data_IF_433428435930
#
_entry.id   IF_433428435930
#
_cell.length_a   1.000
_cell.length_b   1.000
_cell.length_c   1.000
_cell.angle_alpha   90.00
_cell.angle_beta   90.00
_cell.angle_gamma   90.00
#
_symmetry.space_group_name_H-M   'P 1'
#
loop_
_entity.id
_entity.type
_entity.pdbx_description
1 polymer ?
#
# COMPACT_ATOMS: atom_id res chain seq x y z
N UNK A 1 58.28 -2.51 -16.66
CA UNK A 1 57.02 -3.86 -17.48
C UNK A 1 56.33 -3.59 -16.54
N UNK A 2 56.39 -3.59 -15.20
CA UNK A 2 55.38 -3.73 -14.08
C UNK A 2 54.89 -2.38 -13.52
N UNK A 3 55.09 -1.22 -13.70
CA UNK A 3 54.61 0.20 -13.67
C UNK A 3 53.18 0.34 -14.58
N UNK A 4 53.41 -0.42 -15.62
CA UNK A 4 52.22 -0.46 -16.40
C UNK A 4 51.16 -1.14 -16.73
N UNK A 5 51.30 -2.66 -16.21
CA UNK A 5 50.58 -3.35 -15.59
C UNK A 5 49.64 -3.07 -14.27
N UNK A 6 50.40 -2.16 -13.46
CA UNK A 6 49.57 -1.75 -12.42
C UNK A 6 48.86 -0.94 -12.71
N UNK A 7 48.63 0.00 -13.43
CA UNK A 7 47.80 0.97 -14.13
C UNK A 7 47.12 0.30 -14.98
N UNK A 8 47.05 -0.69 -15.89
CA UNK A 8 45.99 -1.57 -16.58
C UNK A 8 44.90 -2.16 -15.34
N UNK A 9 45.56 -2.67 -14.01
CA UNK A 9 45.28 -3.76 -13.16
C UNK A 9 44.33 -2.73 -12.61
N UNK A 10 44.55 -1.65 -12.03
CA UNK A 10 43.70 -0.42 -11.56
C UNK A 10 42.57 0.17 -12.33
N UNK A 11 42.88 0.56 -13.74
CA UNK A 11 41.91 0.51 -14.41
C UNK A 11 40.73 -0.07 -14.71
N UNK A 12 41.22 -1.72 -15.00
CA UNK A 12 40.31 -2.94 -15.00
C UNK A 12 38.92 -2.87 -13.78
N UNK A 13 39.73 -2.55 -12.54
CA UNK A 13 39.34 -2.73 -11.29
C UNK A 13 37.77 -1.13 -11.41
N UNK A 14 38.34 -0.10 -11.59
CA UNK A 14 37.63 0.89 -11.66
C UNK A 14 36.37 1.18 -13.08
N UNK A 15 36.52 0.29 -13.66
CA UNK A 15 35.74 -0.04 -14.98
C UNK A 15 35.01 -1.12 -14.42
N UNK A 16 35.30 -1.99 -14.06
CA UNK A 16 34.18 -3.32 -13.58
C UNK A 16 33.06 -2.23 -12.33
N UNK A 17 34.29 -1.00 -11.73
CA UNK A 17 32.89 -0.57 -10.41
C UNK A 17 31.87 -0.08 -10.86
N UNK A 18 31.99 0.37 -11.98
CA UNK A 18 30.56 1.46 -12.78
C UNK A 18 29.72 0.57 -13.35
N UNK A 19 29.78 -0.93 -13.08
CA UNK A 19 28.69 -1.92 -13.46
C UNK A 19 28.15 -2.31 -12.37
N UNK A 20 28.25 -2.02 -11.15
CA UNK A 20 27.33 -2.69 -10.39
C UNK A 20 26.53 -1.49 -10.17
N UNK A 21 24.98 -1.80 -10.27
CA UNK A 21 23.89 -1.67 -9.96
C UNK A 21 23.65 -1.71 -8.36
N UNK A 22 23.00 -0.66 -8.11
CA UNK A 22 22.53 -1.03 -6.16
C UNK A 22 21.04 -1.68 -6.41
N UNK A 23 21.49 -2.76 -6.09
CA UNK A 23 19.91 -4.01 -5.67
C UNK A 23 19.52 -3.19 -4.74
N UNK A 24 18.45 -2.37 -5.37
CA UNK A 24 17.04 -2.16 -4.29
C UNK A 24 16.75 -3.58 -3.97
N UNK A 25 16.48 -3.94 -2.25
CA UNK A 25 15.40 -4.82 -1.97
C UNK A 25 14.49 -4.26 -2.25
N UNK A 26 13.14 -4.59 -2.88
CA UNK A 26 12.29 -4.42 -2.74
C UNK A 26 11.50 -5.30 -1.64
N UNK A 27 11.24 -4.11 -0.67
CA UNK A 27 10.78 -4.47 0.67
C UNK A 27 8.81 -4.39 0.43
N UNK A 28 8.44 -5.49 1.21
CA UNK A 28 7.07 -5.97 1.88
C UNK A 28 6.53 -5.06 2.92
N UNK A 29 5.14 -4.88 2.26
CA UNK A 29 4.28 -4.29 3.60
C UNK A 29 4.14 -4.89 4.83
N UNK A 30 4.88 -4.53 5.84
CA UNK A 30 4.67 -5.08 6.93
C UNK A 30 3.64 -4.37 7.91
N UNK A 31 2.73 -5.31 8.59
CA UNK A 31 1.25 -5.68 9.77
C UNK A 31 2.07 -4.71 10.76
N UNK A 32 1.51 -3.84 11.44
CA UNK A 32 1.45 -2.77 12.29
C UNK A 32 0.87 -2.90 13.54
N UNK A 33 -0.89 -3.09 12.32
CA UNK A 33 -1.96 -3.01 14.00
C UNK A 33 -2.97 -4.01 13.26
N UNK A 34 -3.83 -4.19 14.20
CA UNK A 34 -4.84 -5.31 13.59
C UNK A 34 -6.34 -5.50 14.71
N UNK A 35 -7.32 -4.67 14.30
CA UNK A 35 -8.90 -4.60 15.53
C UNK A 35 -9.67 -5.38 14.63
N UNK A 36 -11.00 -5.99 15.24
CA UNK A 36 -11.71 -6.38 15.08
C UNK A 36 -13.08 -5.18 14.57
N UNK A 37 -13.89 -4.71 13.91
CA UNK A 37 -14.57 -3.68 13.47
C UNK A 37 -16.05 -4.32 13.61
N UNK A 38 -16.16 -5.95 13.60
CA UNK A 38 -17.58 -6.29 13.73
C UNK A 38 -17.10 -7.89 13.33
N UNK A 39 -18.14 -8.42 14.00
CA UNK A 39 -17.68 -9.99 13.30
C UNK A 39 -18.12 -10.37 11.68
N UNK A 40 -16.73 -11.10 11.36
CA UNK A 40 -16.58 -10.86 9.72
C UNK A 40 -16.07 -9.89 9.34
N UNK A 41 -15.56 -8.64 10.09
CA UNK A 41 -14.61 -7.92 9.67
C UNK A 41 -13.41 -7.05 9.87
N UNK A 42 -12.87 -6.94 10.25
CA UNK A 42 -10.86 -7.13 10.69
C UNK A 42 -10.41 -5.70 10.17
N UNK A 43 -10.02 -4.72 10.33
CA UNK A 43 -8.97 -3.32 10.09
C UNK A 43 -7.31 -3.94 10.34
N UNK A 44 -6.52 -4.00 9.42
CA UNK A 44 -5.70 -3.82 9.51
C UNK A 44 -4.86 -3.01 9.41
N UNK A 45 -4.08 -2.45 9.33
CA UNK A 45 -2.81 -1.66 8.98
C UNK A 45 -1.18 -2.30 8.55
N UNK A 46 -0.67 -1.40 7.38
CA UNK A 46 0.83 -2.01 6.99
C UNK A 46 0.88 -0.90 6.61
N UNK A 47 2.82 -1.11 7.12
CA UNK A 47 3.56 0.17 7.10
C UNK A 47 4.60 -0.54 5.66
N UNK A 48 4.88 0.40 5.19
CA UNK A 48 5.42 -0.14 3.75
C UNK A 48 6.81 1.08 3.34
N UNK A 49 8.42 0.59 3.17
CA UNK A 49 8.71 1.73 3.27
C UNK A 49 9.67 1.38 1.34
N UNK A 50 9.27 2.15 0.84
CA UNK A 50 9.30 2.45 -0.55
C UNK A 50 10.51 3.06 -1.05
N UNK A 51 10.90 3.44 -2.14
CA UNK A 51 12.36 4.09 -2.81
C UNK A 51 11.57 5.33 -2.82
N UNK A 52 10.43 5.42 -3.10
CA UNK A 52 9.63 6.82 -3.01
C UNK A 52 8.99 7.41 -1.50
N UNK A 53 9.34 6.73 -0.68
CA UNK A 53 8.86 7.23 0.34
C UNK A 53 7.91 5.94 1.50
N UNK A 54 7.47 6.26 2.55
CA UNK A 54 6.56 5.22 3.42
C UNK A 54 5.56 5.60 3.22
N UNK A 55 5.13 4.31 2.95
CA UNK A 55 3.40 3.96 2.97
C UNK A 55 2.64 3.89 3.70
N UNK A 56 1.63 4.16 4.54
CA UNK A 56 0.50 3.55 5.37
C UNK A 56 -0.53 3.08 4.57
N UNK A 57 -0.87 1.77 4.56
CA UNK A 57 -1.61 1.51 4.09
C UNK A 57 -3.28 0.49 5.34
N UNK A 58 -4.01 1.39 4.84
CA UNK A 58 -5.28 0.69 5.44
C UNK A 58 -5.97 -0.19 4.90
N UNK A 59 -6.37 -1.59 5.58
CA UNK A 59 -6.98 -2.61 4.73
C UNK A 59 -8.52 -2.80 5.87
N UNK A 60 -9.18 -3.29 4.96
CA UNK A 60 -10.31 -3.88 5.63
C UNK A 60 -10.69 -5.48 5.42
N UNK A 61 -10.49 -6.31 5.59
CA UNK A 61 -10.82 -7.35 5.36
C UNK A 61 -12.05 -7.95 5.85
N UNK A 62 -12.66 -8.69 5.01
CA UNK A 62 -14.36 -8.99 5.30
C UNK A 62 -14.52 -10.07 4.63
N UNK A 63 -15.12 -11.06 5.65
CA UNK A 63 -15.61 -12.72 5.02
C UNK A 63 -17.05 -12.19 4.09
N UNK A 64 -17.15 -12.55 3.07
CA UNK A 64 -18.30 -12.81 2.36
C UNK A 64 -19.23 -13.70 2.84
N UNK A 65 -18.73 -14.79 3.28
CA UNK A 65 -19.48 -16.13 3.50
C UNK A 65 -20.38 -15.86 4.78
N UNK A 66 -19.78 -14.93 5.81
CA UNK A 66 -20.77 -14.96 7.08
C UNK A 66 -21.92 -14.14 6.66
N UNK A 67 -23.14 -14.25 6.97
CA UNK A 67 -24.61 -14.16 6.69
C UNK A 67 -25.10 -13.13 7.51
N UNK A 68 -23.78 -12.23 8.46
CA UNK A 68 -24.26 -11.10 9.18
C UNK A 68 -23.34 -9.71 7.77
N UNK A 69 -22.88 -9.98 7.30
CA UNK A 69 -22.25 -9.01 6.65
C UNK A 69 -22.91 -8.71 5.27
N UNK A 70 -22.89 -7.66 5.05
CA UNK A 70 -23.73 -6.98 3.85
C UNK A 70 -22.73 -6.35 2.95
N UNK A 71 -22.31 -5.92 1.62
CA UNK A 71 -21.59 -5.16 0.86
C UNK A 71 -22.30 -4.95 0.24
N UNK A 72 -22.59 -3.09 -0.23
CA UNK A 72 -23.30 -2.35 -0.81
C UNK A 72 -22.88 -1.44 -1.18
N UNK A 73 -23.22 -0.74 -2.04
CA UNK A 73 -22.54 0.87 -2.87
C UNK A 73 -23.50 1.90 -1.75
N UNK A 74 -22.82 2.88 -1.57
CA UNK A 74 -23.10 4.07 -0.82
C UNK A 74 -22.98 5.30 -1.70
N UNK A 75 -24.38 6.32 -2.29
CA UNK A 75 -23.90 7.25 -3.24
C UNK A 75 -23.59 8.45 -2.64
N UNK A 76 -22.83 9.14 -3.31
CA UNK A 76 -22.60 10.69 -2.17
C UNK A 76 -23.89 11.64 -2.32
N UNK A 77 -23.94 11.87 -1.05
CA UNK A 77 -25.34 13.04 -0.60
C UNK A 77 -27.05 11.93 -1.33
N UNK A 78 -26.56 10.87 -1.52
CA UNK A 78 -27.85 10.06 -2.18
C UNK A 78 -28.28 10.18 -3.29
N UNK A 79 -26.88 10.51 -4.32
CA UNK A 79 -27.04 10.25 -6.11
C UNK A 79 -25.72 10.46 -6.28
N UNK A 80 -25.46 9.57 -7.19
CA UNK A 80 -24.17 8.87 -7.63
C UNK A 80 -23.48 10.29 -8.16
N UNK A 81 -23.71 11.25 -8.82
CA UNK A 81 -23.86 12.75 -9.18
C UNK A 81 -22.62 13.61 -8.11
N UNK A 82 -23.29 13.18 -7.00
CA UNK A 82 -22.85 14.42 -6.14
C UNK A 82 -22.14 13.93 -4.88
N UNK A 83 -21.19 14.40 -4.33
CA UNK A 83 -20.07 14.29 -3.92
C UNK A 83 -20.35 14.33 -2.34
N UNK A 84 -19.59 13.41 -1.82
CA UNK A 84 -19.66 14.05 0.40
C UNK A 84 -18.72 12.52 0.85
N UNK A 85 -18.29 13.40 1.39
CA UNK A 85 -17.16 12.62 2.68
C UNK A 85 -17.48 11.31 2.64
N UNK A 86 -16.51 10.37 2.71
CA UNK A 86 -16.57 9.21 3.10
C UNK A 86 -17.50 8.63 4.28
N UNK A 87 -17.01 9.36 5.58
CA UNK A 87 -17.34 9.19 6.92
C UNK A 87 -18.59 9.46 7.08
N UNK A 88 -19.38 10.99 6.22
CA UNK A 88 -20.79 11.26 6.32
C UNK A 88 -21.12 9.81 5.30
N UNK A 89 -20.61 9.17 4.08
CA UNK A 89 -21.29 8.74 4.00
C UNK A 89 -21.61 6.68 4.72
N UNK A 90 -20.60 6.85 5.25
CA UNK A 90 -20.61 5.58 5.92
C UNK A 90 -21.91 6.36 7.28
N UNK A 91 -21.74 7.22 7.70
CA UNK A 91 -22.65 7.82 9.16
C UNK A 91 -23.88 7.67 8.48
N UNK A 92 -24.43 8.32 7.49
CA UNK A 92 -25.65 8.51 6.76
C UNK A 92 -26.38 7.20 6.56
N UNK A 93 -25.96 6.31 5.93
CA UNK A 93 -25.95 4.81 5.37
C UNK A 93 -26.39 3.96 6.66
N UNK A 94 -25.49 4.52 7.83
CA UNK A 94 -25.43 3.15 8.87
C UNK A 94 -24.32 2.51 8.94
N UNK A 95 -23.54 2.42 7.64
CA UNK A 95 -22.53 1.41 7.95
C UNK A 95 -21.49 1.43 9.01
N UNK A 96 -20.88 0.08 8.55
CA UNK A 96 -19.96 0.07 10.04
C UNK A 96 -18.50 0.36 9.17
N UNK A 97 -18.32 0.40 8.22
CA UNK A 97 -17.37 0.76 7.80
C UNK A 97 -17.24 1.24 6.29
N UNK A 98 -16.44 2.24 5.53
CA UNK A 98 -16.45 2.35 4.24
C UNK A 98 -15.52 2.65 3.93
N UNK A 99 -15.27 2.67 2.75
CA UNK A 99 -13.85 2.97 1.66
C UNK A 99 -14.61 4.10 0.44
N UNK A 100 -13.81 4.84 -0.25
CA UNK A 100 -14.08 5.15 -1.48
C UNK A 100 -14.26 4.13 -2.72
N UNK A 101 -15.40 4.59 -3.58
CA UNK A 101 -15.16 3.62 -4.80
C UNK A 101 -14.56 3.91 -5.95
N UNK A 102 -15.52 4.27 -7.21
CA UNK A 102 -15.58 4.82 -8.66
C UNK A 102 -14.51 6.38 -8.65
N UNK A 103 -13.73 6.60 -9.71
CA UNK A 103 -13.51 7.74 -10.59
C UNK A 103 -14.63 8.51 -10.22
N UNK A 104 -14.71 10.04 -9.72
CA UNK A 104 -16.05 10.94 -9.88
C UNK A 104 -15.38 12.44 -10.04
#
# INVERSE_FOLDING_TARGET
MFRKSLVFILALIFMFSILIEPAEASSVPIKVFEQPVTAGAVHKEYRWKTADGPVEIHVLEVDLNNPYIVLDVIPGAGKITKRLNVSAMASNAGAVAAVNGDFF
#
